data_IF_779330751843
#
_entry.id   IF_779330751843
#
_cell.length_a   1.000
_cell.length_b   1.000
_cell.length_c   1.000
_cell.angle_alpha   90.00
_cell.angle_beta   90.00
_cell.angle_gamma   90.00
#
_symmetry.space_group_name_H-M   'P 1'
#
loop_
_entity.id
_entity.type
_entity.pdbx_description
1 polymer ?
#
# COMPACT_ATOMS: atom_id res chain seq x y z
N UNK A 1 2.67 3.96 -1.30
CA UNK A 1 1.55 3.93 -2.07
C UNK A 1 1.40 3.63 -3.47
N UNK A 2 0.91 2.60 -4.06
CA UNK A 2 0.86 1.89 -5.89
C UNK A 2 -0.12 1.44 -5.75
N UNK A 3 -0.72 0.89 -7.07
CA UNK A 3 -1.62 0.52 -7.65
C UNK A 3 -2.43 -0.39 -8.08
N UNK A 4 -3.70 -1.01 -7.73
CA UNK A 4 -3.45 -2.57 -8.18
C UNK A 4 -3.28 -3.38 -9.52
N UNK A 5 -2.87 -4.20 -10.19
CA UNK A 5 -2.41 -4.66 -11.06
C UNK A 5 -1.55 -3.72 -12.48
N UNK A 6 -0.95 -2.57 -11.50
CA UNK A 6 -0.03 -2.10 -12.29
C UNK A 6 1.49 -3.13 -12.64
N UNK A 7 1.31 -2.76 -14.21
CA UNK A 7 2.77 -4.14 -14.80
C UNK A 7 3.58 -2.98 -14.43
N UNK A 8 4.38 -2.34 -14.18
CA UNK A 8 5.68 -1.96 -14.09
C UNK A 8 6.28 -2.19 -13.31
N UNK A 9 5.66 -2.37 -11.28
CA UNK A 9 5.83 -2.57 -10.03
C UNK A 9 6.97 -4.40 -10.52
N UNK A 10 6.95 -4.97 -11.51
CA UNK A 10 7.72 -5.74 -11.40
C UNK A 10 8.98 -5.32 -11.65
N UNK A 11 9.48 -3.80 -12.18
CA UNK A 11 10.50 -3.48 -12.43
C UNK A 11 10.79 -2.39 -11.68
N UNK A 12 10.09 -1.64 -10.83
CA UNK A 12 10.69 -0.68 -10.56
C UNK A 12 11.51 -0.84 -8.87
N UNK A 13 12.65 -0.52 -9.04
CA UNK A 13 13.65 -0.82 -8.08
C UNK A 13 13.60 -0.16 -6.49
N UNK A 14 12.52 0.80 -6.57
CA UNK A 14 12.33 1.35 -5.42
C UNK A 14 11.07 0.21 -4.18
N UNK A 15 9.94 -0.41 -5.31
CA UNK A 15 8.88 -0.96 -5.03
C UNK A 15 10.24 -2.33 -4.30
N UNK A 16 10.87 -2.72 -5.37
CA UNK A 16 11.95 -4.30 -4.90
C UNK A 16 12.87 -4.42 -4.11
N UNK A 17 12.87 -2.88 -3.68
CA UNK A 17 13.77 -2.90 -2.24
C UNK A 17 13.12 -3.17 -0.91
N UNK A 18 11.66 -3.69 -0.98
CA UNK A 18 11.30 -4.39 0.32
C UNK A 18 11.12 -5.72 0.13
N UNK A 19 12.30 -6.31 1.09
CA UNK A 19 12.20 -7.59 0.88
C UNK A 19 11.01 -8.85 1.45
N UNK A 20 10.33 -8.66 2.15
CA UNK A 20 8.92 -8.86 2.34
C UNK A 20 8.28 -8.90 1.37
N UNK A 21 7.94 -10.08 0.79
CA UNK A 21 6.69 -10.05 -0.29
C UNK A 21 5.31 -9.74 0.70
N UNK A 22 5.07 -10.36 1.45
CA UNK A 22 4.13 -9.46 2.08
C UNK A 22 3.77 -8.09 3.04
N UNK A 23 4.87 -7.73 2.75
CA UNK A 23 5.05 -5.99 3.17
C UNK A 23 4.88 -5.32 2.08
N UNK A 24 5.48 -5.70 0.65
CA UNK A 24 5.26 -4.98 -0.67
C UNK A 24 3.74 -5.39 -0.90
N UNK A 25 2.90 -6.41 -0.55
CA UNK A 25 1.31 -6.59 -0.75
C UNK A 25 0.61 -5.12 -0.05
N UNK A 26 1.08 -4.69 0.95
CA UNK A 26 0.51 -4.15 1.82
C UNK A 26 0.78 -2.68 1.31
N UNK A 27 1.74 -2.49 0.56
CA UNK A 27 1.81 -0.58 -0.23
C UNK A 27 1.00 -0.94 -1.43
N UNK A 28 0.18 -1.55 -2.02
CA UNK A 28 -0.50 -1.76 -3.00
C UNK A 28 -2.00 -1.09 -2.36
N UNK A 29 -2.90 -0.34 -2.86
CA UNK A 29 -4.09 -0.02 -2.77
C UNK A 29 -4.96 -0.70 -3.60
N UNK A 30 -5.95 -0.99 -2.72
CA UNK A 30 -7.30 -1.93 -3.05
C UNK A 30 -8.43 -0.95 -3.70
N UNK A 31 -9.22 -1.59 -5.29
CA UNK A 31 -10.12 -0.44 -5.38
C UNK A 31 -11.11 -0.96 -4.76
N UNK A 32 -11.98 0.30 -4.59
CA UNK A 32 -13.31 0.54 -3.51
C UNK A 32 -14.45 1.21 -4.10
N UNK A 33 -15.35 0.16 -4.48
CA UNK A 33 -16.24 0.89 -5.23
C UNK A 33 -17.30 1.47 -4.75
N UNK A 34 -17.19 1.45 -3.79
CA UNK A 34 -18.26 2.22 -2.24
C UNK A 34 -18.27 3.33 -2.15
N UNK A 35 -16.76 3.62 -2.31
CA UNK A 35 -16.05 5.15 -2.25
C UNK A 35 -15.48 5.82 -3.99
N UNK A 36 -15.99 5.31 -5.03
CA UNK A 36 -16.38 5.38 -6.18
C UNK A 36 -17.42 6.41 -6.59
N UNK A 37 -17.41 7.85 -7.08
CA UNK A 37 -17.96 8.54 -7.43
C UNK A 37 -18.64 8.04 -8.86
N UNK A 38 -19.79 7.64 -9.58
CA UNK A 38 -20.08 7.48 -10.68
C UNK A 38 -19.82 8.45 -11.77
N UNK A 39 -19.50 8.25 -12.85
CA UNK A 39 -18.83 9.86 -14.24
C UNK A 39 -17.96 10.85 -13.14
N UNK A 40 -17.12 10.56 -12.32
CA UNK A 40 -16.36 11.61 -12.07
C UNK A 40 -15.02 11.16 -11.33
N UNK A 41 -14.57 10.05 -10.48
CA UNK A 41 -13.76 9.61 -9.48
C UNK A 41 -14.12 8.48 -9.13
N UNK A 42 -12.74 7.36 -9.25
CA UNK A 42 -12.61 5.84 -8.51
C UNK A 42 -12.33 6.05 -7.15
N UNK A 43 -12.87 5.35 -6.61
CA UNK A 43 -12.15 5.29 -5.18
C UNK A 43 -11.19 4.51 -4.97
N UNK A 44 -10.41 4.46 -4.13
CA UNK A 44 -9.14 3.43 -3.66
C UNK A 44 -9.29 3.46 -1.91
N UNK A 45 -8.50 2.55 -1.62
CA UNK A 45 -8.62 2.15 -0.11
C UNK A 45 -6.99 1.74 -0.12
N UNK A 46 -6.37 2.56 0.98
CA UNK A 46 -5.32 1.98 1.51
C UNK A 46 -4.76 2.46 2.81
N UNK A 47 -4.56 0.89 3.58
CA UNK A 47 -4.80 1.21 5.05
C UNK A 47 -2.95 1.42 5.54
N UNK A 48 -2.92 2.13 6.75
CA UNK A 48 -1.20 2.82 6.98
C UNK A 48 -1.75 2.08 8.23
N UNK A 49 -0.37 1.28 8.62
CA UNK A 49 -0.48 0.95 10.06
C UNK A 49 1.03 1.07 10.71
N UNK A 50 0.65 1.68 11.64
CA UNK A 50 1.81 2.69 12.34
C UNK A 50 2.52 1.38 13.58
N UNK A 51 3.62 1.36 14.09
CA UNK A 51 3.88 0.59 15.04
C UNK A 51 3.13 0.65 16.56
N UNK A 52 2.79 -0.61 17.31
CA UNK A 52 2.14 -0.41 17.86
C UNK A 52 2.38 0.17 19.33
N UNK A 53 1.27 0.70 20.31
CA UNK A 53 1.85 1.56 21.42
C UNK A 53 2.65 0.89 22.19
N UNK A 54 2.57 0.16 22.69
CA UNK A 54 3.27 -1.35 23.75
C UNK A 54 4.72 -1.48 23.29
N UNK A 55 4.87 -0.71 21.90
CA UNK A 55 6.20 -1.39 21.53
C UNK A 55 7.35 -0.88 22.25
N UNK A 56 8.60 -1.98 22.33
CA UNK A 56 9.52 -1.27 23.25
C UNK A 56 10.06 -0.55 21.75
N UNK A 57 10.15 0.91 22.62
CA UNK A 57 11.62 1.97 21.76
C UNK A 57 12.61 1.04 21.19
N UNK A 58 12.58 1.24 19.97
CA UNK A 58 14.38 1.17 19.46
C UNK A 58 14.99 2.57 19.49
N UNK A 59 16.26 2.49 19.86
CA UNK A 59 17.00 3.72 19.67
C UNK A 59 16.52 4.08 21.54
N UNK A 60 17.99 5.07 21.80
CA UNK A 60 17.95 5.88 23.04
C UNK A 60 18.11 7.41 22.30
#
# INVERSE_FOLDING_TARGET
MYFPGDPLLAYDPIYNCVPDTRAKERLIASFDLEKTIPSYALGYRWDIVLRGRDATPMEK
#
